data_IF_612526597561
#
_entry.id   IF_612526597561
#
_cell.length_a   1.000
_cell.length_b   1.000
_cell.length_c   1.000
_cell.angle_alpha   90.00
_cell.angle_beta   90.00
_cell.angle_gamma   90.00
#
_symmetry.space_group_name_H-M   'P 1'
#
loop_
_entity.id
_entity.type
_entity.pdbx_description
1 polymer ?
#
# COMPACT_ATOMS: atom_id res chain seq x y z
N UNK A 1 -6.84 -19.94 -10.28
CA UNK A 1 -5.84 -18.62 -10.43
C UNK A 1 -4.73 -18.44 -9.49
N UNK A 2 -3.57 -18.47 -9.60
CA UNK A 2 -2.62 -18.03 -9.20
C UNK A 2 -2.70 -16.22 -8.76
N UNK A 3 -3.30 -15.98 -7.42
CA UNK A 3 -3.75 -14.59 -7.11
C UNK A 3 -2.81 -14.02 -6.76
N UNK A 4 -1.93 -12.93 -7.40
CA UNK A 4 -0.77 -12.21 -7.26
C UNK A 4 -1.17 -11.30 -5.81
N UNK A 5 0.34 -11.05 -4.74
CA UNK A 5 -0.05 -10.80 -3.27
C UNK A 5 0.85 -9.51 -3.49
N UNK A 6 0.42 -8.38 -2.42
CA UNK A 6 1.56 -7.69 -2.40
C UNK A 6 1.88 -7.79 -1.18
N UNK A 7 3.33 -7.71 -0.64
CA UNK A 7 3.56 -8.08 1.03
C UNK A 7 4.33 -6.68 1.28
N UNK A 8 4.01 -6.30 2.45
CA UNK A 8 5.07 -5.03 2.54
C UNK A 8 5.09 -5.11 4.40
N UNK A 9 6.10 -4.51 4.92
CA UNK A 9 6.35 -4.63 6.45
C UNK A 9 5.52 -3.36 6.91
N UNK A 10 4.87 -3.08 7.83
CA UNK A 10 4.24 -1.88 8.48
C UNK A 10 5.08 -1.84 9.54
N UNK A 11 6.01 -0.60 10.09
CA UNK A 11 6.86 -0.12 10.67
C UNK A 11 6.06 0.08 12.35
N UNK A 12 4.48 0.80 12.45
CA UNK A 12 3.88 0.97 13.46
C UNK A 12 3.48 -0.15 14.11
N UNK A 13 2.84 -1.54 13.47
CA UNK A 13 2.36 -2.55 14.18
C UNK A 13 3.22 -3.64 14.34
N UNK A 14 4.76 -3.53 13.60
CA UNK A 14 5.51 -4.56 13.19
C UNK A 14 5.52 -5.73 13.13
N UNK A 15 4.36 -6.06 12.21
CA UNK A 15 3.80 -7.09 11.16
C UNK A 15 4.29 -6.72 9.60
N UNK A 16 4.70 -7.92 8.87
CA UNK A 16 3.85 -8.23 7.65
C UNK A 16 2.74 -8.29 7.22
N UNK A 17 2.27 -7.22 6.39
CA UNK A 17 1.28 -7.62 5.66
C UNK A 17 1.46 -8.15 4.01
N UNK A 18 -0.39 -8.51 3.62
CA UNK A 18 -0.45 -9.00 2.58
C UNK A 18 -1.70 -8.21 1.95
N UNK A 19 -1.64 -8.08 1.17
CA UNK A 19 -2.71 -7.26 0.03
C UNK A 19 -3.29 -8.53 -1.52
N UNK A 20 -4.02 -9.29 -0.84
CA UNK A 20 -4.33 -9.69 -2.24
C UNK A 20 -4.92 -8.99 -3.25
N UNK A 21 -4.49 -9.07 -4.94
CA UNK A 21 -4.54 -8.42 -5.62
C UNK A 21 -5.48 -8.74 -6.38
N UNK A 22 -6.94 -7.89 -6.34
CA UNK A 22 -8.06 -8.29 -6.81
C UNK A 22 -8.32 -7.96 -8.32
N UNK A 23 -8.89 -8.33 -9.22
CA UNK A 23 -9.24 -7.64 -10.80
C UNK A 23 -9.51 -6.53 -10.85
N UNK A 24 -10.65 -5.70 -9.86
CA UNK A 24 -10.68 -4.30 -9.27
C UNK A 24 -9.45 -3.76 -9.39
N UNK A 25 -8.57 -4.41 -8.37
CA UNK A 25 -7.88 -3.22 -7.60
C UNK A 25 -6.56 -3.15 -8.89
N UNK A 26 -6.64 -4.42 -9.99
CA UNK A 26 -5.34 -4.45 -11.00
C UNK A 26 -5.94 -3.53 -11.76
N UNK A 27 -7.33 -3.77 -12.32
CA UNK A 27 -8.20 -2.63 -13.72
C UNK A 27 -7.74 -1.28 -13.19
N UNK A 28 -7.92 -1.00 -12.18
CA UNK A 28 -8.17 0.73 -11.60
C UNK A 28 -6.64 1.23 -11.46
N UNK A 29 -5.41 -0.03 -11.62
CA UNK A 29 -3.83 0.53 -11.30
C UNK A 29 -3.50 1.09 -12.96
N UNK A 30 -3.93 0.02 -14.02
CA UNK A 30 -3.93 -0.09 -15.09
C UNK A 30 -3.89 1.23 -15.82
N UNK A 31 -5.25 1.61 -15.14
CA UNK A 31 -5.99 2.93 -16.04
C UNK A 31 -5.53 4.09 -15.36
N UNK A 32 -5.23 4.09 -13.88
CA UNK A 32 -4.57 5.63 -13.47
C UNK A 32 -3.03 5.48 -12.86
N UNK A 33 -2.26 4.23 -13.25
CA UNK A 33 -0.84 4.54 -13.26
C UNK A 33 0.00 5.63 -14.46
N UNK A 34 0.39 6.68 -14.43
CA UNK A 34 0.88 7.48 -14.86
C UNK A 34 2.28 6.88 -14.93
N UNK A 35 2.94 6.42 -14.26
CA UNK A 35 4.49 6.29 -14.17
C UNK A 35 4.27 5.08 -12.81
N UNK A 36 5.49 4.43 -12.85
CA UNK A 36 5.74 3.57 -11.96
C UNK A 36 7.28 3.70 -11.30
N UNK A 37 7.35 3.54 -10.23
CA UNK A 37 6.18 3.07 -9.42
C UNK A 37 5.18 3.61 -9.11
N UNK A 38 3.97 2.91 -8.73
CA UNK A 38 3.04 3.51 -8.58
C UNK A 38 2.36 3.37 -6.95
N UNK A 39 1.59 4.49 -6.39
CA UNK A 39 1.59 4.19 -4.97
C UNK A 39 -0.10 4.07 -4.25
N UNK A 40 0.35 2.82 -3.86
CA UNK A 40 -1.19 2.25 -3.42
C UNK A 40 -1.15 3.12 -1.91
N UNK A 41 -2.29 3.46 -1.50
CA UNK A 41 -2.44 3.79 -0.36
C UNK A 41 -3.63 2.62 0.48
N UNK A 42 -3.00 2.24 1.52
CA UNK A 42 -3.75 1.17 2.54
C UNK A 42 -3.79 1.85 3.70
N UNK A 43 -5.10 1.64 4.27
CA UNK A 43 -5.15 1.95 5.65
C UNK A 43 -5.38 0.91 6.25
N UNK A 44 -4.41 0.99 7.35
CA UNK A 44 -4.07 -0.59 8.17
C UNK A 44 -4.41 0.37 9.52
N UNK A 45 -5.28 -0.26 10.38
CA UNK A 45 -5.66 -0.41 11.68
C UNK A 45 -5.95 1.66 12.15
N UNK A 46 -4.64 1.91 12.83
CA UNK A 46 -4.80 3.88 12.97
C UNK A 46 -3.94 4.39 12.27
N UNK A 47 -3.16 4.01 10.95
CA UNK A 47 -2.54 4.90 10.10
C UNK A 47 -2.79 4.13 9.35
N UNK A 48 -1.72 4.43 8.24
CA UNK A 48 -1.80 4.44 6.51
C UNK A 48 -0.74 4.30 5.94
N UNK A 49 0.00 2.98 5.20
CA UNK A 49 0.82 2.77 4.27
C UNK A 49 0.20 2.96 2.79
N UNK A 50 1.70 3.87 1.97
CA UNK A 50 1.99 4.25 0.90
C UNK A 50 2.76 3.44 1.23
N UNK A 51 2.31 2.02 -0.58
CA UNK A 51 3.26 1.58 -0.61
C UNK A 51 3.39 1.44 -2.30
N UNK A 52 4.69 1.41 -2.71
CA UNK A 52 5.10 1.84 -4.35
C UNK A 52 5.03 0.82 -5.23
N UNK A 53 4.11 0.43 -5.33
CA UNK A 53 4.33 -0.85 -6.48
C UNK A 53 4.38 -0.77 -7.92
N UNK A 54 5.20 -1.99 -8.64
CA UNK A 54 5.82 -1.87 -9.71
C UNK A 54 4.62 -2.92 -10.72
N UNK A 55 4.84 -2.64 -12.03
CA UNK A 55 4.02 -3.24 -13.29
C UNK A 55 3.71 -4.97 -13.15
N UNK A 56 4.91 -5.54 -12.19
CA UNK A 56 4.59 -6.75 -11.35
C UNK A 56 4.09 -6.88 -10.15
N UNK A 57 3.53 -6.15 -9.68
CA UNK A 57 3.00 -6.29 -8.43
C UNK A 57 3.95 -6.42 -7.64
N UNK A 58 5.24 -6.24 -7.86
CA UNK A 58 6.45 -6.15 -6.19
C UNK A 58 6.25 -4.71 -5.74
N UNK A 59 6.16 -5.12 -4.40
CA UNK A 59 6.98 -3.75 -3.77
C UNK A 59 8.09 -2.97 -3.88
N UNK A 60 8.05 -1.82 -3.96
CA UNK A 60 9.41 -1.13 -3.98
C UNK A 60 9.85 0.19 -3.48
N UNK A 61 9.02 0.23 -2.53
CA UNK A 61 9.02 1.06 -1.53
C UNK A 61 7.79 0.87 -0.32
N UNK A 62 7.48 1.43 0.62
CA UNK A 62 6.83 1.75 1.87
C UNK A 62 6.86 2.77 2.45
N UNK A 63 6.01 3.70 3.25
CA UNK A 63 6.25 4.57 3.71
C UNK A 63 4.41 4.66 4.69
N UNK A 64 5.06 4.36 6.45
CA UNK A 64 3.90 4.33 6.95
C UNK A 64 3.90 5.97 7.21
N UNK A 65 2.87 6.24 7.64
CA UNK A 65 2.18 7.57 8.17
C UNK A 65 0.94 7.31 8.90
N UNK A 66 1.06 8.36 10.51
CA UNK A 66 0.41 7.83 11.37
C UNK A 66 -0.36 9.39 11.54
N UNK A 67 -1.82 9.92 11.43
CA UNK A 67 -2.31 11.58 12.10
C UNK A 67 -2.39 11.07 13.64
N UNK A 68 -1.23 12.23 13.76
CA UNK A 68 -1.86 12.49 15.22
C UNK A 68 -2.07 14.11 15.29
N UNK A 69 -3.23 14.61 16.01
CA UNK A 69 -3.51 15.64 15.93
C UNK A 69 -2.76 15.71 17.64
N UNK A 70 -2.18 17.06 17.73
CA UNK A 70 -1.83 17.14 18.83
C UNK A 70 -2.63 18.95 18.94
N UNK A 71 -3.54 18.87 20.04
CA UNK A 71 -4.65 19.89 20.20
C UNK A 71 -3.27 20.70 22.03
N UNK A 72 -2.66 21.84 20.78
CA UNK A 72 -2.07 22.87 21.73
C UNK A 72 -3.07 23.18 22.76
N UNK A 73 -2.74 23.24 23.97
CA UNK A 73 -3.08 23.95 25.30
C UNK A 73 -2.98 24.95 25.69
#
# INVERSE_FOLDING_TARGET
MTGKTIRFYCEYCKETLAIQVTESLEKEFKERADKWPYPLVYHHSDHFAIIYIDENWHERGVVCSKISYKKET
#
